data_IF_468106621900
#
_entry.id   IF_468106621900
#
_cell.length_a   1.000
_cell.length_b   1.000
_cell.length_c   1.000
_cell.angle_alpha   90.00
_cell.angle_beta   90.00
_cell.angle_gamma   90.00
#
_symmetry.space_group_name_H-M   'P 1'
#
loop_
_entity.id
_entity.type
_entity.pdbx_description
1 polymer ?
#
# COMPACT_ATOMS: atom_id res chain seq x y z
N UNK A 1 11.78 16.28 5.47
CA UNK A 1 10.55 16.63 5.65
C UNK A 1 10.27 14.68 5.48
N UNK A 2 9.58 14.21 6.11
CA UNK A 2 9.67 12.82 6.13
C UNK A 2 8.56 12.44 5.07
N UNK A 3 8.47 12.28 3.53
CA UNK A 3 7.78 12.07 2.68
C UNK A 3 7.46 10.80 2.32
N UNK A 4 6.66 10.25 3.41
CA UNK A 4 6.59 8.56 3.45
C UNK A 4 5.04 8.68 3.14
N UNK A 5 4.82 9.19 1.65
CA UNK A 5 3.48 9.15 1.38
C UNK A 5 3.27 8.14 0.16
N UNK A 6 4.01 6.94 0.92
CA UNK A 6 4.10 5.75 0.08
C UNK A 6 3.07 4.25 0.92
N UNK A 7 2.44 3.75 0.31
CA UNK A 7 1.62 2.86 0.59
C UNK A 7 2.45 1.48 2.08
N UNK A 8 2.58 1.75 3.25
CA UNK A 8 2.85 0.51 4.00
C UNK A 8 2.83 -0.52 3.71
N UNK A 9 2.17 -1.18 2.61
CA UNK A 9 1.97 -2.69 2.31
C UNK A 9 3.47 -2.92 1.12
N UNK A 10 4.20 -3.73 1.96
CA UNK A 10 5.02 -4.73 1.24
C UNK A 10 5.01 -5.42 -0.26
N UNK A 11 5.52 -4.29 -0.77
CA UNK A 11 5.72 -5.05 -2.60
C UNK A 11 4.14 -3.88 -2.97
N UNK A 12 3.72 -2.48 -2.62
CA UNK A 12 3.04 -1.75 -3.02
C UNK A 12 4.05 -0.28 -3.01
N UNK A 13 4.18 -0.14 -4.78
CA UNK A 13 4.55 1.12 -4.73
C UNK A 13 3.93 2.28 -4.69
N UNK A 14 2.53 2.46 -4.67
CA UNK A 14 1.62 3.34 -5.01
C UNK A 14 1.52 4.43 -3.62
N UNK A 15 2.11 5.79 -4.28
CA UNK A 15 1.46 6.86 -3.69
C UNK A 15 0.19 7.02 -2.53
N UNK A 16 0.42 7.26 -1.58
CA UNK A 16 -1.05 8.11 -0.92
C UNK A 16 -0.90 9.24 -0.47
N UNK A 17 -2.01 9.91 -0.66
CA UNK A 17 -1.98 11.91 -0.55
C UNK A 17 -2.49 11.43 1.08
N UNK A 18 -1.81 11.86 2.26
CA UNK A 18 -2.31 12.81 3.20
C UNK A 18 -1.83 11.96 4.35
N UNK A 19 -2.71 11.71 5.90
CA UNK A 19 -2.05 10.80 6.64
C UNK A 19 -2.56 9.31 6.68
N UNK A 20 -2.81 8.94 4.98
CA UNK A 20 -3.28 7.44 5.17
C UNK A 20 -2.17 6.81 4.87
N UNK A 21 -2.25 5.55 5.62
CA UNK A 21 -1.01 4.36 5.68
C UNK A 21 -1.37 3.90 4.20
N UNK A 22 -2.51 3.45 3.87
CA UNK A 22 -2.32 2.00 2.82
C UNK A 22 -3.09 3.35 1.30
N UNK A 23 -2.69 3.06 0.38
CA UNK A 23 -3.33 3.17 -1.01
C UNK A 23 -4.80 3.08 -1.24
N UNK A 24 -4.80 1.46 -0.71
CA UNK A 24 -6.41 1.12 -0.97
C UNK A 24 -6.77 0.21 0.59
N UNK A 25 -8.07 -0.43 1.07
CA UNK A 25 -8.51 -1.22 2.03
C UNK A 25 -7.71 -2.84 1.67
N UNK A 26 -7.74 -2.77 0.41
CA UNK A 26 -7.12 -3.84 0.06
C UNK A 26 -5.47 -4.29 0.88
N UNK A 27 -4.75 -3.39 0.73
CA UNK A 27 -3.36 -3.28 1.03
C UNK A 27 -2.97 -3.28 2.35
N UNK A 28 -4.26 -2.59 3.23
CA UNK A 28 -4.22 -2.95 5.06
C UNK A 28 -4.80 -4.08 5.20
N UNK A 29 -5.55 -4.63 4.71
CA UNK A 29 -6.39 -6.36 4.44
C UNK A 29 -4.88 -7.37 4.12
N UNK A 30 -4.07 -6.87 3.48
CA UNK A 30 -3.21 -7.70 3.11
C UNK A 30 -1.91 -7.79 4.07
N UNK A 31 -1.63 -6.32 4.26
CA UNK A 31 -1.04 -5.89 6.06
C UNK A 31 -1.18 -6.99 6.78
N UNK A 32 -2.73 -6.65 7.45
CA UNK A 32 -3.51 -7.22 8.42
C UNK A 32 -3.10 -9.04 8.69
N UNK A 33 -3.38 -9.01 7.41
CA UNK A 33 -3.45 -10.78 7.11
C UNK A 33 -2.19 -11.56 7.16
N UNK A 34 -0.87 -10.53 7.23
CA UNK A 34 0.36 -11.01 6.97
C UNK A 34 0.44 -11.79 5.59
N UNK A 35 -0.52 -11.59 4.58
CA UNK A 35 -0.01 -12.06 3.73
C UNK A 35 0.72 -11.70 2.95
N UNK A 36 1.72 -12.62 2.73
CA UNK A 36 2.62 -12.11 1.97
C UNK A 36 2.59 -11.87 0.27
N UNK A 37 1.89 -11.37 -0.46
CA UNK A 37 1.28 -11.62 -1.60
C UNK A 37 2.52 -11.25 -2.62
N UNK A 38 3.12 -11.65 -3.15
CA UNK A 38 4.05 -11.19 -3.71
C UNK A 38 4.04 -10.29 -5.06
N UNK A 39 2.61 -10.28 -5.12
CA UNK A 39 2.10 -8.85 -6.07
C UNK A 39 1.16 -8.23 -5.03
N UNK A 40 0.99 -6.75 -4.76
CA UNK A 40 -0.18 -5.54 -4.86
C UNK A 40 -1.26 -5.90 -5.56
N UNK A 41 -1.98 -6.08 -5.03
CA UNK A 41 -3.56 -6.19 -6.33
C UNK A 41 -4.29 -5.21 -5.99
N UNK A 42 -3.98 -4.16 -5.40
CA UNK A 42 -4.31 -2.86 -4.75
C UNK A 42 -5.36 -2.23 -6.30
N UNK A 43 -5.21 -2.24 -7.52
CA UNK A 43 -6.21 -2.16 -8.61
C UNK A 43 -5.60 -0.84 -9.02
N UNK A 44 -4.13 0.17 -8.29
CA UNK A 44 -3.83 1.08 -8.90
C UNK A 44 -3.21 1.21 -10.46
N UNK A 45 -3.08 2.40 -11.30
CA UNK A 45 -2.28 2.59 -12.39
C UNK A 45 -0.93 2.45 -11.75
N UNK A 46 -0.04 1.47 -11.88
CA UNK A 46 1.31 1.66 -11.84
C UNK A 46 2.15 1.37 -10.53
N UNK A 47 0.89 0.70 -10.05
CA UNK A 47 1.94 -0.32 -8.49
C UNK A 47 2.77 -1.38 -9.52
#
# INVERSE_FOLDING_TARGET
MADDGTCAHKGCSCAVSGDNEYCSDHCRNAEDSDMTEIACDCGHPGC
#
